data_IF_410123881481
#
_entry.id   IF_410123881481
#
_cell.length_a   1.000
_cell.length_b   1.000
_cell.length_c   1.000
_cell.angle_alpha   90.00
_cell.angle_beta   90.00
_cell.angle_gamma   90.00
#
_symmetry.space_group_name_H-M   'P 1'
#
loop_
_entity.id
_entity.type
_entity.pdbx_description
1 polymer ?
#
# COMPACT_ATOMS: atom_id res chain seq x y z
N UNK A 1 -57.20 18.93 1.98
CA UNK A 1 -56.24 17.70 1.80
C UNK A 1 -55.95 17.13 3.09
N UNK A 2 -56.88 16.35 3.63
CA UNK A 2 -57.05 14.55 3.16
C UNK A 2 -55.65 13.81 3.11
N UNK A 3 -55.96 12.88 3.65
CA UNK A 3 -56.62 12.10 4.53
C UNK A 3 -55.83 11.06 4.56
N UNK A 4 -55.23 10.61 6.16
CA UNK A 4 -55.46 8.98 7.05
C UNK A 4 -54.33 8.53 6.45
N UNK A 5 -54.05 7.13 7.37
CA UNK A 5 -54.77 5.98 8.17
C UNK A 5 -53.36 5.55 8.96
N UNK A 6 -53.92 5.48 10.05
CA UNK A 6 -54.55 4.06 11.22
C UNK A 6 -53.22 3.55 11.33
N UNK A 7 -53.38 2.45 12.80
CA UNK A 7 -53.70 2.21 13.82
C UNK A 7 -52.87 1.38 14.90
N UNK A 8 -52.65 0.91 15.83
CA UNK A 8 -53.74 1.03 16.67
C UNK A 8 -52.78 0.25 18.36
N UNK A 9 -52.66 1.65 18.87
CA UNK A 9 -53.47 1.62 20.20
C UNK A 9 -53.80 0.83 21.30
N UNK A 10 -53.58 1.61 22.29
CA UNK A 10 -54.22 1.30 23.44
C UNK A 10 -52.94 0.62 25.17
N UNK A 11 -52.36 1.41 25.59
CA UNK A 11 -52.76 1.40 27.04
C UNK A 11 -53.42 0.37 27.62
N UNK A 12 -53.64 -0.31 28.53
CA UNK A 12 -53.77 0.13 29.82
C UNK A 12 -53.84 -0.81 30.85
N UNK A 13 -53.15 -0.66 32.16
CA UNK A 13 -53.37 -0.39 33.01
C UNK A 13 -54.03 -1.90 33.70
N UNK A 14 -53.53 -2.23 34.66
CA UNK A 14 -53.78 -3.66 35.99
C UNK A 14 -55.12 -3.42 36.49
N UNK A 15 -55.67 -4.91 36.95
CA UNK A 15 -56.75 -5.14 37.67
C UNK A 15 -56.83 -6.30 38.28
N UNK A 16 -56.34 -7.03 38.98
CA UNK A 16 -56.67 -7.54 40.04
C UNK A 16 -57.75 -8.45 39.87
N UNK A 17 -57.61 -9.82 39.76
CA UNK A 17 -58.73 -11.18 40.45
C UNK A 17 -57.50 -12.38 41.15
N UNK A 18 -57.60 -12.44 42.02
CA UNK A 18 -57.21 -13.91 42.39
C UNK A 18 -58.57 -15.09 42.73
N UNK A 19 -58.70 -15.90 42.64
CA UNK A 19 -57.20 -17.10 43.46
C UNK A 19 -58.07 -18.13 42.48
N UNK A 20 -56.40 -19.22 42.01
CA UNK A 20 -56.60 -20.70 42.81
C UNK A 20 -55.82 -21.43 41.82
N UNK A 21 -54.84 -21.88 41.58
CA UNK A 21 -53.96 -22.60 41.15
C UNK A 21 -52.30 -22.53 41.04
N UNK A 22 -52.06 -21.85 42.45
CA UNK A 22 -50.37 -21.58 42.22
C UNK A 22 -49.65 -22.71 42.84
N UNK A 23 -50.60 -23.87 43.37
CA UNK A 23 -49.28 -25.25 43.53
C UNK A 23 -48.62 -25.76 42.12
N UNK A 24 -48.94 -25.74 41.29
CA UNK A 24 -48.51 -27.00 40.22
C UNK A 24 -47.75 -26.73 39.88
N UNK A 25 -47.09 -25.47 39.71
CA UNK A 25 -46.29 -24.66 38.07
C UNK A 25 -44.77 -24.27 38.64
N UNK A 26 -44.37 -25.30 39.70
CA UNK A 26 -42.98 -25.13 40.37
C UNK A 26 -41.91 -25.84 39.58
N UNK A 27 -42.40 -26.91 38.97
CA UNK A 27 -40.72 -27.68 38.59
C UNK A 27 -40.98 -27.96 37.44
N UNK A 28 -41.49 -26.98 36.05
CA UNK A 28 -41.47 -26.76 34.42
C UNK A 28 -40.30 -25.38 34.03
N UNK A 29 -40.57 -24.69 35.40
CA UNK A 29 -39.85 -23.29 34.87
C UNK A 29 -38.62 -23.37 35.15
N UNK A 30 -37.96 -24.19 35.92
CA UNK A 30 -36.53 -24.34 36.05
C UNK A 30 -36.10 -25.11 34.68
N UNK A 31 -36.17 -26.12 34.18
CA UNK A 31 -35.54 -26.50 32.84
C UNK A 31 -35.92 -25.71 31.71
N UNK A 32 -36.59 -24.79 31.81
CA UNK A 32 -37.12 -24.05 30.08
C UNK A 32 -35.94 -22.67 30.33
N UNK A 33 -35.63 -22.28 31.63
CA UNK A 33 -34.60 -21.72 32.14
C UNK A 33 -33.38 -22.00 31.44
N UNK A 34 -32.92 -23.07 31.86
CA UNK A 34 -31.59 -24.04 31.60
C UNK A 34 -31.49 -24.19 30.26
N UNK A 35 -32.69 -24.32 29.54
CA UNK A 35 -32.61 -24.41 28.16
C UNK A 35 -32.51 -23.37 27.32
N UNK A 36 -32.72 -22.07 28.04
CA UNK A 36 -32.54 -20.68 26.74
C UNK A 36 -31.32 -20.14 27.79
N UNK A 37 -30.12 -20.52 28.16
CA UNK A 37 -29.14 -19.82 28.87
C UNK A 37 -28.18 -20.69 28.10
N UNK A 38 -28.18 -21.96 27.39
CA UNK A 38 -27.88 -22.98 26.37
C UNK A 38 -27.76 -22.86 25.27
N UNK A 39 -28.54 -22.24 24.36
CA UNK A 39 -28.82 -21.55 23.46
C UNK A 39 -28.07 -20.54 23.04
N UNK A 40 -27.69 -19.25 24.53
CA UNK A 40 -26.69 -18.33 24.11
C UNK A 40 -25.77 -18.88 24.28
N UNK A 41 -24.91 -19.93 24.33
CA UNK A 41 -23.60 -20.19 24.23
C UNK A 41 -22.71 -20.62 22.74
N UNK A 42 -23.56 -20.77 21.58
CA UNK A 42 -23.14 -21.32 20.29
C UNK A 42 -23.55 -20.18 19.31
N UNK A 43 -22.82 -18.90 19.68
CA UNK A 43 -22.25 -18.20 18.22
C UNK A 43 -21.19 -19.23 17.83
N UNK A 44 -21.53 -19.58 16.27
CA UNK A 44 -20.84 -19.94 15.45
C UNK A 44 -19.72 -18.50 15.34
N UNK A 45 -18.15 -19.15 15.94
CA UNK A 45 -17.28 -18.15 15.63
C UNK A 45 -16.87 -18.90 13.83
N UNK A 46 -17.63 -18.22 13.23
CA UNK A 46 -17.50 -18.01 11.95
C UNK A 46 -15.97 -17.09 12.16
N UNK A 47 -14.55 -18.11 12.11
CA UNK A 47 -13.48 -17.41 12.48
C UNK A 47 -13.35 -17.44 10.53
N UNK A 48 -13.64 -16.47 10.30
CA UNK A 48 -13.08 -15.11 8.86
C UNK A 48 -11.58 -15.61 9.50
N UNK A 49 -10.99 -16.92 8.34
CA UNK A 49 -9.90 -16.94 8.43
C UNK A 49 -9.45 -15.98 7.33
N UNK A 50 -9.63 -14.82 7.84
CA UNK A 50 -8.92 -13.60 7.22
C UNK A 50 -6.99 -13.78 7.29
N UNK A 51 -6.81 -14.70 6.09
CA UNK A 51 -5.22 -14.59 5.42
C UNK A 51 -4.80 -13.61 5.65
N UNK A 52 -3.87 -13.93 6.22
CA UNK A 52 -2.86 -12.22 6.34
C UNK A 52 -2.44 -12.08 4.66
N UNK A 53 -2.04 -10.82 4.87
CA UNK A 53 -1.79 -10.25 3.24
C UNK A 53 -0.34 -11.35 3.86
N UNK A 54 0.51 -11.06 2.14
CA UNK A 54 1.46 -11.55 1.44
C UNK A 54 2.38 -10.84 2.77
N UNK A 55 2.48 -9.17 2.48
CA UNK A 55 3.64 -8.92 3.37
C UNK A 55 3.62 -8.55 4.66
N UNK A 56 2.38 -9.25 5.11
CA UNK A 56 2.07 -9.21 6.67
C UNK A 56 3.12 -10.59 6.89
N UNK A 57 2.74 -11.65 6.31
CA UNK A 57 3.62 -12.60 6.28
C UNK A 57 5.27 -12.67 6.10
N UNK A 58 5.26 -11.84 5.27
CA UNK A 58 7.21 -11.44 5.02
C UNK A 58 7.78 -10.81 6.37
N UNK A 59 7.09 -10.13 7.40
CA UNK A 59 7.51 -9.05 8.51
C UNK A 59 7.36 -10.37 9.23
N UNK A 60 6.27 -11.30 9.54
CA UNK A 60 6.56 -12.29 10.87
C UNK A 60 7.80 -13.51 10.09
N UNK A 61 8.54 -13.52 9.33
CA UNK A 61 9.44 -14.04 8.92
C UNK A 61 11.12 -12.83 9.37
N UNK A 62 10.46 -11.60 9.52
CA UNK A 62 11.43 -10.06 9.73
C UNK A 62 11.98 -9.86 8.55
N UNK A 63 11.19 -10.07 7.38
CA UNK A 63 11.42 -9.18 5.74
C UNK A 63 10.38 -8.35 5.77
N UNK A 64 11.65 -7.23 5.52
CA UNK A 64 10.52 -5.64 5.27
C UNK A 64 9.24 -5.83 3.59
N UNK A 65 8.45 -5.12 3.86
CA UNK A 65 7.36 -5.15 2.53
C UNK A 65 7.77 -5.15 1.08
N UNK A 66 8.67 -4.10 1.11
CA UNK A 66 9.28 -3.82 0.00
C UNK A 66 9.99 -4.85 -1.08
N UNK A 67 10.16 -6.08 -0.22
CA UNK A 67 10.89 -6.94 -1.16
C UNK A 67 9.74 -7.69 -2.35
N UNK A 68 8.76 -7.12 -1.97
CA UNK A 68 8.05 -7.76 -3.07
C UNK A 68 7.51 -6.36 -3.78
N UNK A 69 6.79 -6.58 -5.02
CA UNK A 69 6.10 -5.55 -5.32
C UNK A 69 4.44 -5.35 -5.34
N UNK A 70 3.98 -4.29 -5.56
CA UNK A 70 2.79 -4.34 -5.14
C UNK A 70 1.75 -4.66 -6.46
N UNK A 71 0.88 -5.17 -5.90
CA UNK A 71 0.17 -5.85 -6.86
C UNK A 71 0.12 -7.44 -6.96
N UNK A 72 0.61 -8.19 -5.62
CA UNK A 72 -0.21 -9.53 -5.10
C UNK A 72 -1.39 -10.37 -5.21
N UNK A 73 -1.78 -10.77 -6.01
CA UNK A 73 -2.91 -11.23 -6.20
C UNK A 73 -3.71 -12.85 -4.78
N UNK A 74 -2.38 -13.29 -4.60
CA UNK A 74 -2.64 -14.72 -4.45
C UNK A 74 -1.34 -15.15 -3.37
N UNK A 75 -1.19 -16.26 -2.24
CA UNK A 75 -0.48 -16.79 -2.10
C UNK A 75 -0.49 -17.88 -1.43
N UNK A 76 0.54 -19.17 -1.00
CA UNK A 76 0.62 -20.16 -0.58
C UNK A 76 1.61 -20.60 0.24
N UNK A 77 1.57 -20.74 1.66
CA UNK A 77 2.81 -21.36 2.37
C UNK A 77 2.47 -22.13 3.03
N UNK A 78 3.54 -23.05 3.30
CA UNK A 78 3.29 -24.16 3.89
C UNK A 78 3.65 -24.24 5.23
N UNK A 79 3.39 -23.75 6.27
CA UNK A 79 4.21 -23.19 7.56
C UNK A 79 5.21 -24.40 8.39
N UNK A 80 4.90 -25.80 7.80
CA UNK A 80 5.95 -26.72 8.45
C UNK A 80 7.13 -26.74 7.51
N UNK A 81 7.22 -26.27 6.27
CA UNK A 81 8.08 -26.70 5.34
C UNK A 81 8.39 -25.26 4.86
N UNK A 82 7.93 -23.76 5.16
CA UNK A 82 8.27 -23.11 4.90
C UNK A 82 8.48 -22.82 2.85
N UNK A 83 8.22 -23.25 2.74
CA UNK A 83 7.86 -23.52 0.93
C UNK A 83 6.21 -22.48 0.28
N UNK A 84 6.91 -21.62 -0.46
CA UNK A 84 5.73 -20.37 -0.47
C UNK A 84 5.78 -20.10 -2.21
N UNK A 85 4.52 -20.23 -2.42
CA UNK A 85 4.31 -19.15 -3.99
C UNK A 85 3.30 -18.30 -3.45
N UNK A 86 4.24 -17.46 -4.86
CA UNK A 86 3.02 -15.81 -4.64
C UNK A 86 2.68 -15.66 -6.14
N UNK A 87 1.50 -14.83 -6.52
CA UNK A 87 0.88 -14.65 -7.79
C UNK A 87 0.74 -13.68 -7.42
N UNK A 88 0.42 -13.05 -9.30
CA UNK A 88 0.39 -11.70 -10.02
C UNK A 88 -0.25 -11.72 -10.71
N UNK A 89 -0.97 -10.88 -11.26
CA UNK A 89 -1.65 -10.86 -13.02
C UNK A 89 -0.90 -11.06 -13.89
N UNK A 90 0.22 -10.55 -13.88
CA UNK A 90 1.44 -10.53 -14.80
C UNK A 90 2.83 -10.30 -14.54
N UNK A 91 3.79 -11.04 -15.01
CA UNK A 91 5.06 -10.45 -15.45
C UNK A 91 5.34 -9.25 -14.71
N UNK A 92 6.01 -8.95 -14.27
CA UNK A 92 6.53 -7.43 -13.76
C UNK A 92 7.50 -7.19 -13.76
N UNK A 93 8.19 -6.02 -14.38
CA UNK A 93 9.43 -5.41 -14.55
C UNK A 93 9.71 -4.10 -13.89
N UNK A 94 10.43 -3.32 -13.57
CA UNK A 94 10.82 -1.54 -13.28
C UNK A 94 12.25 -2.09 -12.88
N UNK A 95 12.88 -0.45 -13.36
CA UNK A 95 14.26 -0.12 -12.70
C UNK A 95 14.36 0.50 -11.61
N UNK A 96 15.38 0.46 -10.45
CA UNK A 96 15.70 0.47 -9.47
C UNK A 96 16.74 0.96 -9.64
N UNK A 97 17.07 2.63 -9.23
CA UNK A 97 18.84 3.19 -9.79
C UNK A 97 18.84 2.58 -10.77
N UNK A 98 20.27 1.82 -10.81
CA UNK A 98 20.87 1.00 -12.19
C UNK A 98 20.51 -0.17 -12.11
N UNK A 99 19.39 -1.28 -11.34
CA UNK A 99 19.14 -2.38 -11.92
C UNK A 99 18.60 -2.42 -11.73
N UNK A 100 17.73 -3.11 -13.51
CA UNK A 100 16.69 -3.74 -13.67
C UNK A 100 16.13 -5.23 -13.47
N UNK A 101 14.92 -4.87 -12.60
CA UNK A 101 14.17 -6.23 -11.68
C UNK A 101 13.39 -6.70 -12.65
N UNK A 102 13.37 -7.87 -12.76
CA UNK A 102 11.86 -8.65 -13.58
C UNK A 102 11.49 -9.93 -12.54
N UNK A 103 10.26 -9.60 -11.81
CA UNK A 103 9.86 -10.68 -11.47
C UNK A 103 8.76 -11.43 -12.23
N UNK A 104 8.53 -12.42 -12.50
CA UNK A 104 7.36 -13.57 -12.96
C UNK A 104 6.19 -13.29 -12.38
N UNK A 105 5.16 -13.34 -12.88
CA UNK A 105 3.66 -13.42 -12.72
C UNK A 105 3.31 -15.13 -11.18
N UNK A 106 4.71 -15.50 -11.20
CA UNK A 106 4.77 -16.84 -9.93
C UNK A 106 5.87 -16.77 -9.10
N UNK A 107 6.34 -16.75 -8.08
CA UNK A 107 6.92 -16.26 -7.39
C UNK A 107 7.26 -17.73 -6.40
N UNK A 108 8.48 -18.23 -6.63
CA UNK A 108 8.75 -20.12 -5.27
C UNK A 108 9.73 -19.83 -4.55
N UNK A 109 9.96 -20.22 -3.63
CA UNK A 109 11.12 -20.12 -2.74
C UNK A 109 10.37 -21.14 -1.42
N UNK A 110 11.76 -21.18 -0.66
CA UNK A 110 11.60 -21.49 1.38
C UNK A 110 11.93 -20.16 1.87
N UNK A 111 10.73 -19.88 2.66
CA UNK A 111 10.89 -18.88 3.42
C UNK A 111 11.02 -19.61 4.76
N UNK A 112 12.30 -18.90 5.47
CA UNK A 112 12.81 -19.07 6.72
C UNK A 112 12.79 -17.87 7.80
N UNK A 113 13.24 -17.43 9.14
CA UNK A 113 13.22 -16.63 9.62
C UNK A 113 14.73 -15.97 8.95
N UNK A 114 15.32 -14.67 8.40
CA UNK A 114 15.68 -13.97 8.13
C UNK A 114 16.35 -14.78 6.40
N UNK A 115 15.75 -15.39 5.97
CA UNK A 115 16.15 -16.27 4.80
C UNK A 115 15.08 -16.49 3.68
N UNK A 116 15.47 -16.22 2.68
CA UNK A 116 14.43 -16.84 1.43
C UNK A 116 15.22 -17.74 0.45
N UNK A 117 15.16 -19.01 -0.02
CA UNK A 117 15.89 -19.85 -0.08
C UNK A 117 15.39 -20.35 -1.37
N UNK A 118 16.05 -21.06 -2.38
CA UNK A 118 15.45 -21.75 -3.80
C UNK A 118 14.75 -20.69 -4.69
N UNK A 119 14.35 -19.67 -4.41
CA UNK A 119 14.08 -18.92 -4.85
C UNK A 119 13.75 -18.48 -6.47
N UNK A 120 12.91 -18.61 -7.17
CA UNK A 120 12.59 -18.62 -8.50
C UNK A 120 11.62 -17.80 -8.79
N UNK A 121 11.30 -16.75 -10.14
CA UNK A 121 10.82 -15.95 -10.19
C UNK A 121 11.26 -14.84 -10.40
N UNK A 122 12.38 -14.47 -10.03
CA UNK A 122 12.88 -13.10 -9.52
C UNK A 122 14.14 -12.74 -10.23
N UNK A 123 14.28 -11.86 -11.36
CA UNK A 123 15.75 -11.22 -11.99
C UNK A 123 16.49 -10.43 -11.87
N UNK A 124 17.53 -10.16 -12.27
CA UNK A 124 18.26 -8.93 -11.93
C UNK A 124 19.25 -8.96 -13.59
N UNK A 125 18.92 -7.76 -14.18
CA UNK A 125 19.97 -7.72 -15.42
C UNK A 125 20.93 -7.20 -14.95
N UNK A 126 21.90 -8.37 -15.63
CA UNK A 126 23.58 -7.79 -15.19
C UNK A 126 24.29 -7.88 -16.74
N UNK A 127 24.57 -6.52 -16.86
CA UNK A 127 25.00 -6.29 -18.57
C UNK A 127 23.89 -6.84 -19.19
N UNK A 128 24.40 -7.69 -20.03
CA UNK A 128 23.28 -8.03 -21.14
C UNK A 128 22.50 -9.45 -20.81
N UNK A 129 22.65 -9.81 -19.73
CA UNK A 129 22.04 -11.37 -19.11
C UNK A 129 20.79 -10.72 -18.10
N UNK A 130 19.97 -11.64 -17.80
CA UNK A 130 19.12 -11.98 -16.67
C UNK A 130 19.53 -12.83 -16.17
N UNK A 131 20.28 -12.76 -14.23
CA UNK A 131 20.27 -13.86 -14.03
C UNK A 131 19.08 -13.79 -12.99
N UNK A 132 18.97 -14.62 -12.06
CA UNK A 132 18.41 -15.17 -11.05
C UNK A 132 18.58 -14.78 -9.92
N UNK A 133 17.96 -14.20 -9.11
CA UNK A 133 17.86 -14.21 -7.93
C UNK A 133 17.96 -15.59 -7.09
N UNK A 134 18.37 -15.90 -6.27
CA UNK A 134 18.07 -17.74 -5.92
C UNK A 134 17.98 -17.62 -4.23
N UNK A 135 18.78 -16.14 -3.44
CA UNK A 135 18.64 -15.99 -2.07
C UNK A 135 18.28 -15.12 -1.69
N UNK A 136 17.81 -14.67 -0.76
CA UNK A 136 17.93 -13.22 0.21
C UNK A 136 17.99 -13.33 1.86
N UNK A 137 18.74 -13.18 2.05
CA UNK A 137 19.50 -13.17 3.71
C UNK A 137 19.66 -12.07 4.51
N UNK A 138 19.05 -11.79 5.53
CA UNK A 138 18.94 -10.83 6.48
C UNK A 138 19.78 -10.74 7.01
N UNK A 139 21.02 -9.55 7.81
CA UNK A 139 21.64 -9.53 9.09
C UNK A 139 21.66 -8.29 9.35
N UNK A 140 20.74 -8.14 10.31
CA UNK A 140 20.49 -7.16 11.03
C UNK A 140 19.90 -5.98 10.21
N UNK A 141 20.31 -4.92 9.81
CA UNK A 141 19.75 -3.45 9.01
C UNK A 141 20.06 -3.92 7.62
N UNK A 142 20.87 -5.02 7.21
CA UNK A 142 20.90 -5.19 6.06
C UNK A 142 20.01 -6.74 5.21
N UNK A 143 19.74 -6.67 3.81
CA UNK A 143 19.22 -7.63 2.90
C UNK A 143 20.60 -7.85 1.93
N UNK A 144 21.29 -8.99 2.14
CA UNK A 144 22.22 -9.49 0.78
C UNK A 144 21.43 -10.26 0.21
N UNK A 145 21.23 -9.72 -1.67
CA UNK A 145 20.42 -10.30 -2.27
C UNK A 145 21.96 -11.46 -3.65
N UNK A 146 21.13 -12.80 -3.22
CA UNK A 146 22.93 -13.11 -3.79
C UNK A 146 22.17 -14.11 -5.62
N UNK A 147 22.84 -14.11 -6.73
CA UNK A 147 22.35 -14.84 -7.86
C UNK A 147 23.03 -16.42 -7.86
N UNK A 148 23.65 -16.70 -6.98
CA UNK A 148 24.63 -17.89 -6.48
C UNK A 148 26.15 -17.75 -6.66
N UNK A 149 26.41 -17.25 -7.53
CA UNK A 149 28.51 -16.67 -7.87
C UNK A 149 28.79 -15.83 -7.10
N UNK A 150 27.86 -14.71 -6.67
CA UNK A 150 27.48 -13.15 -6.25
C UNK A 150 26.55 -12.51 -5.36
N UNK A 151 27.16 -12.04 -4.47
CA UNK A 151 26.09 -11.34 -3.86
C UNK A 151 25.85 -9.61 -3.65
N UNK A 152 25.37 -9.01 -3.33
CA UNK A 152 24.94 -7.83 -3.09
C UNK A 152 24.18 -7.20 -1.81
N UNK A 153 24.85 -6.59 -1.26
CA UNK A 153 24.26 -5.60 -0.17
C UNK A 153 23.26 -4.63 -0.30
N UNK A 154 21.84 -4.57 0.24
CA UNK A 154 21.39 -3.29 0.77
C UNK A 154 20.04 -3.32 1.82
N UNK A 155 20.48 -1.79 2.42
CA UNK A 155 19.98 -1.93 3.74
C UNK A 155 18.59 -2.04 3.83
N UNK A 156 18.20 -2.22 4.64
CA UNK A 156 16.62 -2.41 4.87
C UNK A 156 15.60 -1.62 4.53
N UNK A 157 16.12 -0.42 5.31
CA UNK A 157 15.09 0.68 4.81
C UNK A 157 14.69 1.14 3.16
N UNK A 158 15.72 0.62 2.20
CA UNK A 158 15.54 0.67 0.64
C UNK A 158 14.15 0.06 0.38
N UNK A 159 13.68 -1.03 1.26
CA UNK A 159 12.52 -1.74 1.20
C UNK A 159 11.29 -1.62 2.31
N UNK A 160 11.18 -0.32 2.77
CA UNK A 160 9.94 -0.34 3.65
C UNK A 160 8.50 0.01 2.99
N UNK A 161 8.90 0.79 1.39
CA UNK A 161 7.78 0.73 0.35
C UNK A 161 7.63 -0.17 -0.18
N UNK A 162 6.49 -1.16 -1.16
CA UNK A 162 6.66 -1.93 -2.04
C UNK A 162 6.90 -1.11 -3.15
N UNK A 163 7.34 -1.28 -4.51
CA UNK A 163 7.48 -0.80 -5.51
C UNK A 163 6.83 -0.70 -6.37
N UNK A 164 6.12 -0.33 -7.39
CA UNK A 164 5.05 -0.63 -8.31
C UNK A 164 5.40 -0.99 -9.53
N UNK A 165 4.54 -1.72 -10.47
CA UNK A 165 5.39 -2.85 -11.32
C UNK A 165 5.38 -1.59 -12.55
N UNK A 166 6.44 -1.86 -13.64
CA UNK A 166 6.64 -0.61 -14.52
C UNK A 166 7.22 0.31 -13.95
N UNK A 167 7.19 1.22 -13.11
CA UNK A 167 7.88 2.27 -13.10
C UNK A 167 8.28 2.35 -11.44
N UNK A 168 8.35 1.38 -10.92
CA UNK A 168 9.44 1.11 -9.47
C UNK A 168 8.52 2.12 -8.60
N UNK A 169 9.37 3.40 -7.93
CA UNK A 169 9.28 4.35 -6.93
C UNK A 169 8.95 5.73 -7.67
N UNK A 170 8.91 5.57 -9.15
CA UNK A 170 8.54 6.75 -9.85
C UNK A 170 7.50 7.16 -10.57
N UNK A 171 6.53 6.38 -9.59
CA UNK A 171 4.99 6.53 -10.66
C UNK A 171 4.38 7.85 -10.13
N UNK A 172 4.77 8.62 -9.34
CA UNK A 172 4.12 9.60 -9.02
C UNK A 172 4.72 10.71 -9.16
N UNK A 173 6.35 10.84 -9.77
CA UNK A 173 7.18 11.07 -10.39
C UNK A 173 6.55 11.34 -12.41
N UNK A 174 6.59 9.97 -12.59
CA UNK A 174 5.82 10.21 -13.54
C UNK A 174 4.60 10.48 -14.15
N UNK A 175 3.61 10.33 -13.39
CA UNK A 175 2.01 11.26 -13.29
C UNK A 175 2.29 12.65 -13.30
N UNK A 176 3.57 12.98 -12.86
CA UNK A 176 3.44 14.57 -12.14
C UNK A 176 4.13 15.19 -13.48
N UNK A 177 5.14 14.01 -14.37
CA UNK A 177 5.49 14.84 -15.06
C UNK A 177 5.11 14.89 -16.72
N UNK A 178 3.94 13.82 -16.60
CA UNK A 178 3.47 14.10 -17.91
C UNK A 178 1.91 15.12 -17.29
N UNK A 179 1.68 15.45 -16.05
CA UNK A 179 0.73 16.56 -15.79
C UNK A 179 1.08 17.90 -16.24
N UNK A 180 2.83 18.02 -15.54
CA UNK A 180 2.97 19.24 -16.46
C UNK A 180 3.17 19.55 -17.40
N UNK A 181 3.88 18.40 -18.69
CA UNK A 181 3.93 18.37 -19.88
C UNK A 181 2.58 18.69 -20.17
N UNK A 182 1.49 18.48 -19.84
CA UNK A 182 0.07 18.59 -20.12
C UNK A 182 -0.46 20.06 -20.18
N UNK A 183 -0.11 20.12 -18.50
CA UNK A 183 -0.76 22.09 -18.75
C UNK A 183 0.34 22.64 -19.56
N UNK A 184 1.68 22.89 -19.69
CA UNK A 184 2.39 23.55 -20.53
C UNK A 184 2.26 23.31 -22.28
N UNK A 185 1.08 22.41 -22.60
CA UNK A 185 0.66 22.60 -23.84
C UNK A 185 -0.39 23.20 -24.11
N UNK A 186 -1.39 23.10 -22.99
CA UNK A 186 -2.46 23.80 -23.15
C UNK A 186 -2.13 25.14 -22.31
N UNK A 187 -1.02 25.65 -22.00
CA UNK A 187 -0.99 26.72 -20.87
C UNK A 187 -2.06 26.79 -19.69
N UNK A 188 -2.08 26.00 -19.07
CA UNK A 188 -2.82 25.54 -17.77
C UNK A 188 -1.90 25.96 -16.57
N UNK A 189 -2.24 27.14 -16.23
CA UNK A 189 -1.43 27.25 -15.05
C UNK A 189 -1.96 26.15 -13.28
N UNK A 190 -0.89 25.87 -12.47
CA UNK A 190 -0.90 24.99 -11.60
C UNK A 190 -0.78 25.98 -10.25
N UNK A 191 -1.82 25.63 -9.58
CA UNK A 191 -1.62 26.74 -8.62
C UNK A 191 -1.25 25.73 -7.21
N UNK A 192 -1.25 24.27 -6.93
CA UNK A 192 -0.92 23.01 -5.79
C UNK A 192 -0.65 21.86 -6.49
N UNK A 193 0.57 21.60 -6.02
CA UNK A 193 0.86 20.11 -6.60
C UNK A 193 1.04 19.26 -4.85
N UNK A 194 0.14 18.14 -4.56
CA UNK A 194 0.40 17.69 -3.71
C UNK A 194 1.25 16.07 -3.85
N UNK A 195 2.37 15.97 -2.94
CA UNK A 195 2.85 15.21 -2.80
C UNK A 195 3.19 14.13 -1.80
N UNK A 196 2.81 12.81 -2.01
CA UNK A 196 2.15 11.83 -1.11
C UNK A 196 3.77 10.71 -0.60
N UNK A 197 4.60 10.38 -2.12
CA UNK A 197 5.48 9.52 -1.54
C UNK A 197 6.48 10.50 -0.41
N UNK A 198 7.09 10.07 0.45
CA UNK A 198 8.09 10.81 1.42
C UNK A 198 9.25 10.95 0.42
N UNK A 199 10.05 9.80 -0.45
CA UNK A 199 10.82 9.29 -1.28
C UNK A 199 10.93 10.34 -2.48
N UNK A 200 9.63 10.30 -2.54
CA UNK A 200 9.33 11.41 -3.55
C UNK A 200 9.60 12.77 -3.45
N UNK A 201 9.71 13.23 -2.17
CA UNK A 201 9.48 14.67 -1.67
C UNK A 201 10.73 15.25 -1.95
N UNK A 202 11.38 14.17 -1.10
CA UNK A 202 13.09 14.02 -0.76
C UNK A 202 13.68 14.17 -2.61
N UNK A 203 13.21 13.37 -3.53
CA UNK A 203 13.69 13.35 -4.50
C UNK A 203 13.72 14.75 -5.28
N UNK A 204 12.47 15.23 -4.78
CA UNK A 204 12.00 17.21 -5.27
C UNK A 204 13.23 17.75 -5.15
N UNK A 205 13.17 17.67 -3.34
CA UNK A 205 13.98 18.56 -2.83
C UNK A 205 15.71 18.43 -3.03
N UNK A 206 16.40 17.29 -2.94
CA UNK A 206 17.51 16.79 -3.27
C UNK A 206 17.87 15.87 -4.24
N UNK A 207 17.61 16.54 -5.88
CA UNK A 207 18.11 16.13 -6.66
C UNK A 207 19.69 15.28 -7.24
N UNK A 208 20.35 16.21 -6.15
CA UNK A 208 21.85 15.96 -6.89
C UNK A 208 21.96 14.33 -5.62
N UNK A 209 21.51 13.54 -5.13
CA UNK A 209 21.13 12.84 -4.60
C UNK A 209 20.51 11.43 -4.80
N UNK A 210 19.73 11.66 -5.82
CA UNK A 210 18.60 10.80 -6.70
C UNK A 210 19.99 9.84 -7.39
N UNK A 211 19.96 8.93 -7.50
CA UNK A 211 20.35 7.87 -8.48
C UNK A 211 19.70 7.80 -10.06
N UNK A 212 20.26 7.29 -10.77
CA UNK A 212 19.88 6.98 -12.26
C UNK A 212 18.03 7.48 -12.52
N UNK A 213 17.53 6.97 -13.12
CA UNK A 213 16.70 7.46 -13.93
C UNK A 213 15.22 8.93 -12.81
N UNK A 214 15.45 8.32 -11.83
CA UNK A 214 14.90 9.27 -10.74
C UNK A 214 15.44 10.96 -10.76
N UNK A 215 16.82 11.01 -11.17
CA UNK A 215 17.74 12.38 -10.88
C UNK A 215 17.03 12.83 -12.58
N UNK A 216 17.11 12.37 -13.45
CA UNK A 216 16.46 13.15 -14.74
C UNK A 216 14.93 13.26 -14.97
N UNK A 217 14.15 12.46 -14.31
CA UNK A 217 12.66 12.67 -14.37
C UNK A 217 12.53 14.01 -13.15
N UNK A 218 13.33 14.14 -12.26
CA UNK A 218 13.35 15.33 -11.39
C UNK A 218 13.50 16.40 -11.76
N UNK A 219 14.93 16.35 -12.64
CA UNK A 219 15.38 18.32 -13.08
C UNK A 219 14.40 18.12 -14.45
N UNK A 220 14.01 17.25 -15.40
CA UNK A 220 12.61 17.91 -16.44
C UNK A 220 10.94 18.06 -15.56
N UNK A 221 11.18 17.85 -14.95
CA UNK A 221 9.80 18.07 -13.96
C UNK A 221 10.07 19.32 -13.66
N UNK A 222 11.80 19.84 -12.81
CA UNK A 222 11.77 20.98 -12.49
C UNK A 222 11.79 22.81 -13.50
N UNK A 223 12.25 21.73 -14.52
CA UNK A 223 12.36 22.53 -16.31
C UNK A 223 11.08 22.96 -16.24
N UNK A 224 9.97 22.02 -16.74
CA UNK A 224 8.62 22.11 -16.68
C UNK A 224 7.76 22.97 -15.60
N UNK A 225 8.35 23.32 -14.60
CA UNK A 225 7.86 23.93 -13.60
C UNK A 225 8.36 25.27 -13.76
N UNK A 226 9.29 25.43 -14.13
CA UNK A 226 10.03 27.32 -14.44
C UNK A 226 8.91 27.47 -15.82
N UNK A 227 8.90 26.20 -16.90
CA UNK A 227 8.50 26.79 -18.07
C UNK A 227 7.03 26.57 -17.53
N UNK A 228 6.02 26.54 -17.33
CA UNK A 228 4.43 26.42 -17.09
C UNK A 228 4.22 27.70 -16.28
N UNK A 229 5.35 28.52 -15.22
CA UNK A 229 5.11 29.54 -14.24
C UNK A 229 3.87 29.06 -13.39
N UNK A 230 4.26 27.78 -13.00
CA UNK A 230 3.80 27.51 -11.70
C UNK A 230 3.37 28.18 -10.28
N UNK A 231 2.46 28.54 -9.96
CA UNK A 231 2.18 29.67 -9.07
C UNK A 231 2.25 28.96 -7.30
N UNK A 232 2.16 28.08 -7.17
CA UNK A 232 3.05 27.48 -5.73
C UNK A 232 2.97 25.91 -5.71
N UNK A 233 3.78 25.64 -4.64
CA UNK A 233 4.20 24.20 -4.72
C UNK A 233 3.86 23.77 -2.94
N UNK A 234 3.56 22.90 -2.05
CA UNK A 234 3.16 23.01 -1.39
C UNK A 234 2.95 21.42 -0.98
N UNK A 235 3.95 20.99 0.16
CA UNK A 235 4.08 19.89 0.67
C UNK A 235 3.72 19.55 2.41
N UNK A 236 2.81 18.35 2.31
CA UNK A 236 1.93 18.28 3.65
C UNK A 236 2.93 17.46 4.96
N UNK A 237 4.13 16.84 4.45
CA UNK A 237 4.32 15.66 5.37
C UNK A 237 5.84 16.34 6.44
N UNK A 238 6.20 17.36 6.34
CA UNK A 238 7.42 18.16 6.68
C UNK A 238 7.59 18.36 8.45
N UNK A 239 6.14 18.88 8.78
CA UNK A 239 6.35 20.04 9.97
C UNK A 239 7.38 21.12 9.92
N UNK A 240 8.47 21.17 8.68
CA UNK A 240 8.98 22.56 8.61
C UNK A 240 8.26 23.45 7.86
N UNK A 241 7.98 24.24 7.93
CA UNK A 241 7.60 25.43 7.49
C UNK A 241 9.13 25.74 6.43
N UNK A 242 9.42 25.05 5.50
CA UNK A 242 10.57 25.29 4.43
C UNK A 242 10.50 26.91 4.20
N UNK A 243 10.81 27.82 4.10
CA UNK A 243 11.60 29.41 3.82
C UNK A 243 10.95 29.19 2.08
N UNK A 244 9.82 29.61 1.41
CA UNK A 244 9.15 29.76 0.38
C UNK A 244 10.34 30.13 -1.06
N UNK A 245 11.60 30.63 -0.14
CA UNK A 245 12.84 31.32 -0.96
C UNK A 245 13.85 30.80 -1.69
N UNK A 246 13.34 29.85 -2.44
CA UNK A 246 14.02 29.13 -3.55
C UNK A 246 13.20 28.80 -4.19
N UNK A 247 11.31 29.02 -4.70
CA UNK A 247 10.55 29.16 -5.84
C UNK A 247 9.79 30.79 -6.38
N UNK A 248 10.80 31.65 -6.10
CA UNK A 248 10.25 32.64 -6.44
C UNK A 248 10.60 32.67 -8.31
N UNK A 249 9.80 32.68 -8.90
CA UNK A 249 9.59 32.63 -10.43
C UNK A 249 8.93 33.93 -10.35
N UNK A 250 10.27 34.88 -11.58
CA UNK A 250 10.01 35.84 -11.33
C UNK A 250 8.11 36.10 -12.58
N UNK A 251 6.99 37.14 -11.87
CA UNK A 251 5.88 37.30 -12.43
C UNK A 251 5.68 37.04 -14.33
N UNK A 252 5.21 36.65 -14.50
CA UNK A 252 5.01 36.37 -16.43
C UNK A 252 4.58 37.64 -16.56
N UNK A 253 5.41 38.57 -17.45
CA UNK A 253 5.73 39.73 -18.35
C UNK A 253 4.54 39.43 -18.70
N UNK A 254 3.60 40.27 -18.74
CA UNK A 254 1.87 40.78 -19.35
C UNK A 254 2.24 40.87 -20.99
N UNK A 255 2.19 40.32 -21.42
CA UNK A 255 2.24 40.43 -22.89
C UNK A 255 1.27 41.01 -23.68
N UNK A 256 1.69 41.93 -23.70
CA UNK A 256 0.18 43.78 -24.18
C UNK A 256 0.00 42.77 -25.43
N UNK A 257 -0.93 42.95 -25.91
CA UNK A 257 -1.78 42.69 -27.46
C UNK A 257 -1.75 43.94 -28.00
N UNK A 258 -0.62 44.01 -29.18
CA UNK A 258 -0.66 45.25 -29.97
C UNK A 258 -1.67 44.90 -30.70
N UNK A 259 -2.53 45.55 -31.21
CA UNK A 259 -3.53 46.33 -31.84
C UNK A 259 -3.25 46.81 -33.32
#
# INVERSE_FOLDING_TARGET
MAFTTINDNSDKVASMAQPELVQFLSKTKMGLLTLLILISLTTPFVAADSKSSVYQVLQSYDFPVGVLPKGVTSYELKKDTGEFSVHMNKTCSFSIESYELKYKSTITGVISRDRLQKLTGVSVKVLLFWLNIVEVTRDGDDLEFSVGIASADFSVDNFDECPQCGCGFNCELLAMREGFRTAKRFNICINQVEVSSSRVAHSLNNPSTSLGVSKLIVLDIKALMLDAGICKVRFPDLGIHWPISWLTVPSPMRRSGIG
#
